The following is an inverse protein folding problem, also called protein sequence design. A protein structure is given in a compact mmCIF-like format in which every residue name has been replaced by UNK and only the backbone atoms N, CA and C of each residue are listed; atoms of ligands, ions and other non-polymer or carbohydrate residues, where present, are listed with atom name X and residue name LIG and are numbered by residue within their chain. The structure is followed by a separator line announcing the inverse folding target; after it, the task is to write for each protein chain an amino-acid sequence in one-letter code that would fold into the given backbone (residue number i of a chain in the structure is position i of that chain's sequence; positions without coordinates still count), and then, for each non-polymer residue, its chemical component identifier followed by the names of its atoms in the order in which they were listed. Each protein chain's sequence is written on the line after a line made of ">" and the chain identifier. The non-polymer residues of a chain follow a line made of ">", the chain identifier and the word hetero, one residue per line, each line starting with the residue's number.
data_IF_339298172345
#
_entry.id   IF_339298172345
#
_cell.length_a   1.000
_cell.length_b   1.000
_cell.length_c   1.000
_cell.angle_alpha   90.00
_cell.angle_beta   90.00
_cell.angle_gamma   90.00
#
_symmetry.space_group_name_H-M   'P 1'
#
loop_
_entity.id
_entity.type
_entity.pdbx_description
1 polymer ?
#
# COMPACT_ATOMS: atom_id res chain seq x y z
N UNK A 1 -9.04 3.35 -6.47
CA UNK A 1 -10.54 3.79 -6.31
C UNK A 1 -11.04 3.76 -4.44
N UNK A 2 -10.31 2.45 -4.07
CA UNK A 2 -10.91 2.60 -2.63
C UNK A 2 -9.77 2.86 -1.56
N UNK A 3 -8.37 3.18 -1.81
CA UNK A 3 -7.66 3.86 -0.52
C UNK A 3 -8.31 5.48 -0.78
N UNK A 4 -8.97 6.27 -2.31
CA UNK A 4 -9.31 7.65 -1.91
C UNK A 4 -10.72 7.38 -1.21
N UNK A 5 -11.76 6.31 -1.52
CA UNK A 5 -12.47 6.36 -0.27
C UNK A 5 -12.49 6.37 1.21
N UNK A 6 -11.33 5.55 1.55
CA UNK A 6 -10.97 5.36 2.81
C UNK A 6 -10.14 7.56 3.23
N UNK A 7 -9.93 7.88 2.91
CA UNK A 7 -8.87 8.82 2.98
C UNK A 7 -9.59 10.26 2.92
N UNK A 8 -10.76 9.89 1.66
CA UNK A 8 -11.94 10.93 1.98
C UNK A 8 -13.20 10.89 3.30
N UNK A 9 -13.13 9.47 3.54
CA UNK A 9 -13.93 9.64 5.03
C UNK A 9 -12.77 9.74 6.06
N UNK A 10 -11.34 9.89 6.11
CA UNK A 10 -10.71 10.24 6.94
C UNK A 10 -10.42 11.73 7.60
N UNK A 11 -10.53 12.35 5.96
CA UNK A 11 -10.27 13.75 5.98
C UNK A 11 -11.68 14.49 6.62
N UNK A 12 -12.79 13.70 6.11
CA UNK A 12 -14.35 14.29 6.95
C UNK A 12 -14.16 14.09 8.51
N UNK A 13 -13.82 13.18 8.77
CA UNK A 13 -13.74 12.25 10.20
C UNK A 13 -13.22 13.61 10.95
N UNK A 14 -11.55 13.77 10.33
CA UNK A 14 -10.91 14.92 11.16
C UNK A 14 -11.56 16.23 11.04
N UNK A 15 -12.16 16.06 9.98
CA UNK A 15 -12.87 17.66 10.25
C UNK A 15 -14.14 17.89 10.86
N UNK A 16 -14.47 16.92 11.53
CA UNK A 16 -15.62 17.07 12.47
C UNK A 16 -14.74 17.29 13.87
N UNK A 17 -14.28 16.13 14.15
CA UNK A 17 -13.95 15.86 15.52
C UNK A 17 -13.59 17.36 16.10
N UNK A 18 -12.50 18.29 15.45
CA UNK A 18 -11.94 19.41 16.46
C UNK A 18 -11.77 21.02 15.12
N UNK A 19 -11.83 21.92 15.19
CA UNK A 19 -12.21 23.52 14.90
C UNK A 19 -10.27 23.19 13.93
N UNK A 20 -9.75 22.80 14.75
CA UNK A 20 -8.44 22.76 13.61
C UNK A 20 -7.98 21.11 13.59
N UNK A 21 -8.88 19.96 13.76
CA UNK A 21 -8.52 18.63 13.13
C UNK A 21 -8.14 18.35 11.90
N UNK A 22 -8.07 19.32 10.84
CA UNK A 22 -6.93 19.29 9.86
C UNK A 22 -5.75 19.37 9.61
N UNK A 23 -5.41 19.65 10.63
CA UNK A 23 -3.79 20.01 10.93
C UNK A 23 -3.16 18.64 11.25
N UNK A 24 -3.98 17.52 11.92
CA UNK A 24 -3.56 16.33 11.96
C UNK A 24 -3.47 15.65 10.83
N UNK A 25 -4.38 15.94 9.96
CA UNK A 25 -4.11 15.15 8.36
C UNK A 25 -2.89 15.51 8.17
N UNK A 26 -1.67 16.32 8.34
CA UNK A 26 -0.44 16.45 7.89
C UNK A 26 0.22 15.77 8.42
N UNK A 27 0.91 15.32 9.93
CA UNK A 27 1.01 14.20 10.25
C UNK A 27 0.86 12.66 9.67
N UNK A 28 -0.60 12.68 9.52
CA UNK A 28 -1.26 11.51 8.76
C UNK A 28 -0.86 11.12 7.16
N UNK A 29 -0.67 12.16 6.72
CA UNK A 29 -0.19 12.48 5.30
C UNK A 29 1.49 11.94 4.97
N UNK A 30 1.78 12.46 6.32
CA UNK A 30 3.20 11.95 6.38
C UNK A 30 3.91 10.53 6.45
N UNK A 31 2.63 9.98 7.39
CA UNK A 31 2.97 8.29 7.86
C UNK A 31 2.59 7.33 6.77
N UNK A 32 1.48 7.96 6.06
CA UNK A 32 0.94 7.08 5.15
C UNK A 32 2.22 7.62 3.81
N UNK A 33 2.62 8.34 3.72
CA UNK A 33 3.99 8.16 2.57
C UNK A 33 5.10 7.26 2.87
N UNK A 34 5.59 7.02 4.34
CA UNK A 34 6.34 6.55 4.64
C UNK A 34 6.15 5.09 4.73
N UNK A 35 4.70 4.65 4.96
CA UNK A 35 4.18 3.26 5.07
C UNK A 35 4.11 2.99 3.30
N UNK A 36 4.28 3.92 2.34
CA UNK A 36 4.50 3.48 1.14
C UNK A 36 5.37 3.08 0.61
N UNK A 37 6.07 3.98 0.89
CA UNK A 37 7.52 3.82 1.14
C UNK A 37 8.58 2.11 1.64
N UNK A 38 7.81 2.23 2.78
CA UNK A 38 8.70 0.97 3.26
C UNK A 38 7.68 -0.09 3.15
N UNK A 39 6.42 -0.29 2.30
CA UNK A 39 6.22 -1.55 1.79
C UNK A 39 6.87 -1.66 0.09
N UNK A 40 7.34 -0.95 -0.45
CA UNK A 40 8.14 -1.60 -1.68
C UNK A 40 9.92 -2.19 -0.48
N UNK A 41 10.48 -1.17 0.40
CA UNK A 41 11.45 -2.47 0.78
C UNK A 41 10.84 -3.38 1.50
N UNK A 42 10.15 -4.07 2.29
CA UNK A 42 9.38 -4.72 3.74
C UNK A 42 8.23 -4.78 3.16
N UNK A 43 7.45 -5.18 2.52
CA UNK A 43 6.29 -5.72 2.22
C UNK A 43 5.63 -6.46 3.58
N UNK A 44 6.53 -7.62 3.74
CA UNK A 44 5.78 -8.52 4.96
C UNK A 44 5.88 -7.35 6.52
N UNK A 45 6.04 -6.68 6.34
CA UNK A 45 6.40 -5.51 7.94
C UNK A 45 4.96 -5.58 8.54
N UNK A 46 5.03 -5.71 9.91
CA UNK A 46 3.08 -5.74 10.38
C UNK A 46 2.63 -4.30 10.69
N UNK A 47 3.42 -3.49 10.35
CA UNK A 47 3.75 -2.06 10.68
C UNK A 47 2.61 -1.53 9.61
N UNK A 48 2.96 -1.88 8.59
CA UNK A 48 2.13 -1.81 7.48
C UNK A 48 0.27 -1.73 7.21
N UNK A 49 -0.04 -2.62 7.97
CA UNK A 49 -0.78 -3.07 8.48
C UNK A 49 -1.99 -2.04 9.13
N UNK A 50 -1.14 -1.30 9.93
CA UNK A 50 -1.77 0.00 10.62
C UNK A 50 -2.29 1.40 9.63
N UNK A 51 -1.34 1.05 8.37
CA UNK A 51 -1.53 2.05 7.23
C UNK A 51 -2.50 1.76 6.00
N UNK A 52 -3.44 2.72 5.95
CA UNK A 52 -4.57 2.58 4.96
C UNK A 52 -3.83 2.30 3.50
N UNK A 53 -2.57 2.89 3.24
CA UNK A 53 -1.77 2.40 2.00
C UNK A 53 -1.53 0.96 1.82
N UNK A 54 -1.08 0.87 2.95
CA UNK A 54 -0.45 -0.61 3.16
C UNK A 54 -1.29 -1.41 3.29
N UNK A 55 -2.55 -1.84 3.17
CA UNK A 55 -3.86 -2.78 2.63
C UNK A 55 -3.96 -1.87 1.31
N UNK A 56 -4.27 -0.65 0.42
CA UNK A 56 -3.94 -0.80 -0.42
C UNK A 56 -3.15 -1.15 -1.74
N UNK A 57 -2.00 -1.52 -1.22
CA UNK A 57 -0.62 -1.66 -1.54
C UNK A 57 -1.11 -3.36 -1.72
N UNK A 58 -1.47 -3.97 -1.15
CA UNK A 58 -1.51 -5.52 -0.79
C UNK A 58 -2.51 -6.01 -2.24
N UNK A 59 -3.32 -5.23 -2.36
CA UNK A 59 -4.59 -5.33 -3.20
C UNK A 59 -3.57 -5.03 -5.05
N UNK A 60 -2.94 -4.51 -4.45
CA UNK A 60 -1.83 -3.82 -6.26
C UNK A 60 -1.01 -4.94 -6.26
N UNK A 61 -0.26 -5.64 -5.47
CA UNK A 61 0.99 -6.47 -4.92
C UNK A 61 -0.15 -7.71 -5.41
N UNK A 62 -0.78 -8.18 -5.53
CA UNK A 62 -1.92 -9.03 -5.63
C UNK A 62 -2.31 -9.59 -6.74
N UNK A 63 -2.86 -8.03 -7.36
CA UNK A 63 -2.94 -8.12 -8.86
C UNK A 63 -1.88 -8.27 -9.70
N UNK A 64 -0.48 -7.54 -9.34
CA UNK A 64 0.63 -7.65 -9.95
C UNK A 64 1.37 -8.94 -10.07
N UNK A 65 1.24 -10.24 -9.42
CA UNK A 65 1.11 -11.45 -8.98
C UNK A 65 -0.02 -12.64 -10.09
N UNK A 66 -1.07 -11.98 -10.07
CA UNK A 66 -1.97 -12.68 -10.72
C UNK A 66 -1.93 -12.03 -12.44
N UNK A 67 -1.85 -10.69 -12.51
CA UNK A 67 -1.28 -10.37 -14.21
C UNK A 67 -0.50 -11.23 -14.44
N UNK A 68 0.92 -10.78 -13.90
CA UNK A 68 1.92 -11.28 -13.97
C UNK A 68 2.68 -12.71 -13.07
N UNK A 69 2.82 -13.78 -13.31
CA UNK A 69 2.69 -14.96 -12.45
C UNK A 69 4.22 -15.48 -13.09
N UNK A 70 4.60 -14.93 -13.76
CA UNK A 70 6.58 -15.40 -14.53
C UNK A 70 7.23 -14.29 -13.82
N UNK A 71 6.40 -13.07 -12.94
CA UNK A 71 7.91 -11.92 -12.64
C UNK A 71 8.66 -12.73 -11.93
N UNK A 72 8.60 -13.39 -11.14
CA UNK A 72 10.10 -13.86 -10.16
C UNK A 72 11.02 -14.88 -11.38
N UNK A 73 10.40 -15.55 -12.55
CA UNK A 73 10.99 -16.05 -13.30
C UNK A 73 11.92 -14.91 -13.83
N UNK A 74 11.41 -13.91 -14.51
CA UNK A 74 11.90 -13.26 -15.03
C UNK A 74 12.98 -12.06 -14.58
N UNK A 75 12.45 -11.80 -13.22
CA UNK A 75 13.96 -11.43 -11.98
C UNK A 75 15.22 -12.08 -11.99
N UNK A 76 15.18 -13.51 -11.50
CA UNK A 76 16.00 -14.29 -11.84
C UNK A 76 16.56 -14.45 -12.54
N UNK A 77 15.86 -14.66 -14.24
CA UNK A 77 16.69 -14.65 -15.20
C UNK A 77 17.84 -13.46 -15.54
N UNK A 78 17.11 -12.23 -15.10
CA UNK A 78 17.95 -11.23 -14.95
C UNK A 78 19.38 -10.92 -14.64
N UNK A 79 19.39 -11.79 -13.27
CA UNK A 79 20.31 -12.44 -12.37
C UNK A 79 21.46 -13.19 -13.18
N UNK A 80 20.81 -13.73 -14.44
CA UNK A 80 22.04 -14.67 -14.90
C UNK A 80 22.46 -15.09 -15.85
N UNK A 81 21.95 -13.41 -16.65
CA UNK A 81 22.44 -12.87 -17.96
C UNK A 81 23.99 -12.05 -17.51
N UNK A 82 25.16 -12.82 -18.10
CA UNK A 82 26.11 -11.94 -18.29
C UNK A 82 26.26 -11.26 -19.98
N UNK A 83 25.78 -9.37 -19.33
CA UNK A 83 25.97 -8.86 -20.28
C UNK A 83 27.65 -7.87 -20.31
N UNK A 84 27.61 -7.14 -21.54
CA UNK A 84 28.73 -6.34 -21.15
C UNK A 84 28.12 -4.77 -21.29
N UNK A 85 28.46 -4.31 -20.31
CA UNK A 85 28.20 -2.99 -20.09
C UNK A 85 28.78 -1.90 -21.73
N UNK A 86 27.91 -0.63 -21.74
CA UNK A 86 28.57 0.19 -22.78
C UNK A 86 29.78 0.86 -22.44
N UNK A 87 30.86 0.52 -21.40
CA UNK A 87 31.79 0.85 -21.19
C UNK A 87 32.65 -0.13 -21.27
N UNK A 88 32.63 -1.24 -21.96
CA UNK A 88 33.26 -2.71 -22.00
C UNK A 88 33.35 -3.27 -20.64
N UNK A 89 32.92 -3.40 -19.54
CA UNK A 89 33.06 -3.98 -18.36
C UNK A 89 31.66 -4.83 -18.34
N UNK A 90 32.38 -6.50 -18.00
CA UNK A 90 31.37 -7.26 -17.94
C UNK A 90 30.61 -6.72 -16.25
N UNK A 91 29.20 -7.00 -16.83
CA UNK A 91 28.18 -7.31 -15.73
C UNK A 91 27.49 -7.97 -15.49
N UNK A 92 27.01 -8.76 -14.66
CA UNK A 92 26.45 -10.15 -14.44
C UNK A 92 25.24 -9.79 -14.69
N UNK A 93 24.32 -8.49 -14.57
CA UNK A 93 22.68 -8.92 -14.51
C UNK A 93 22.20 -8.04 -16.10
N UNK A 94 21.11 -8.17 -16.11
CA UNK A 94 20.60 -7.56 -17.10
C UNK A 94 19.83 -5.71 -16.59
N UNK A 95 19.90 -5.15 -17.49
CA UNK A 95 19.85 -3.35 -16.99
C UNK A 95 18.28 -3.58 -16.78
N UNK A 96 18.02 -3.03 -15.34
CA UNK A 96 17.18 -2.84 -15.11
C UNK A 96 16.30 -4.07 -14.15
N UNK A 97 17.44 -5.29 -13.64
CA UNK A 97 16.95 -6.07 -13.14
C UNK A 97 17.09 -5.52 -11.49
N UNK A 98 17.86 -4.96 -10.55
CA UNK A 98 17.86 -4.17 -9.44
C UNK A 98 16.76 -3.47 -9.49
N UNK A 99 16.36 -2.13 -10.26
CA UNK A 99 15.10 -1.84 -9.63
C UNK A 99 13.54 -2.61 -9.61
N UNK A 100 13.76 -3.57 -11.01
CA UNK A 100 12.77 -4.25 -10.90
C UNK A 100 12.10 -5.46 -9.75
N UNK A 101 13.44 -5.59 -9.02
CA UNK A 101 13.24 -6.45 -7.80
C UNK A 101 13.01 -5.69 -6.62
N UNK A 102 13.33 -4.34 -6.57
CA UNK A 102 13.47 -3.69 -5.71
C UNK A 102 11.27 -2.99 -5.36
N UNK A 103 11.08 -3.02 -6.59
CA UNK A 103 9.65 -2.63 -6.78
C UNK A 103 8.61 -3.98 -7.20
N UNK A 104 9.32 -5.25 -7.46
CA UNK A 104 8.04 -6.19 -7.01
C UNK A 104 7.97 -6.05 -5.80
N UNK A 105 6.56 -6.69 -4.99
CA UNK A 105 6.63 -7.35 -3.57
C UNK A 105 5.82 -8.23 -3.62
N UNK A 106 5.47 -9.21 -2.88
CA UNK A 106 4.81 -10.03 -2.84
C UNK A 106 3.39 -9.37 -2.04
N UNK A 107 2.35 -9.90 -1.74
CA UNK A 107 1.16 -9.62 -0.51
C UNK A 107 1.85 -10.25 0.41
N UNK A 108 2.01 -8.93 1.47
CA UNK A 108 1.95 -8.85 2.66
C UNK A 108 1.63 -9.88 3.75
N UNK A 109 1.10 -10.63 3.16
CA UNK A 109 -0.70 -11.99 4.23
C UNK A 109 0.20 -13.43 4.65
N UNK A 110 1.47 -13.40 4.04
CA UNK A 110 2.35 -14.55 4.57
C UNK A 110 2.15 -15.66 2.70
N UNK A 111 1.93 -16.76 3.16
CA UNK A 111 1.94 -17.67 1.89
C UNK A 111 0.43 -17.84 1.48
N UNK A 112 -0.34 -16.87 1.54
CA UNK A 112 -1.54 -16.90 1.24
C UNK A 112 -2.26 -16.77 -0.26
N UNK A 113 -3.18 -17.13 -0.96
CA UNK A 113 -3.16 -16.80 -2.12
C UNK A 113 -3.42 -15.25 -2.63
N UNK A 114 -2.69 -15.11 -3.80
CA UNK A 114 -3.01 -13.37 -4.20
C UNK A 114 -4.67 -13.22 -4.08
N UNK A 115 -5.42 -14.09 -4.74
CA UNK A 115 -6.84 -13.56 -4.97
C UNK A 115 -7.18 -13.48 -3.78
N UNK A 116 -7.17 -14.26 -2.52
CA UNK A 116 -7.37 -14.31 -1.13
C UNK A 116 -7.33 -13.01 -0.66
N UNK A 117 -5.81 -12.57 -0.62
CA UNK A 117 -5.22 -11.44 0.04
C UNK A 117 -6.28 -9.97 -0.46
N UNK A 118 -6.37 -10.03 -1.84
CA UNK A 118 -6.88 -9.28 -2.55
C UNK A 118 -8.22 -8.55 -2.29
N UNK A 119 -9.06 -10.12 -1.71
CA UNK A 119 -10.25 -9.84 -0.97
C UNK A 119 -10.39 -9.42 0.63
N UNK A 120 -9.61 -10.09 1.65
CA UNK A 120 -9.07 -9.40 2.78
C UNK A 120 -9.02 -8.02 2.57
N UNK A 121 -8.06 -7.48 1.97
CA UNK A 121 -7.68 -6.18 1.79
C UNK A 121 -8.36 -5.11 1.44
N UNK A 122 -9.16 -5.59 0.79
CA UNK A 122 -10.78 -4.72 0.19
C UNK A 122 -11.64 -4.67 1.35
N UNK A 123 -12.12 -5.69 2.06
CA UNK A 123 -13.18 -6.15 2.84
C UNK A 123 -12.40 -4.80 4.12
N UNK A 124 -10.99 -5.37 4.61
CA UNK A 124 -10.48 -4.30 5.73
C UNK A 124 -10.49 -2.65 5.38
N UNK A 125 -10.42 -2.02 3.92
CA UNK A 125 -10.58 -0.79 3.90
C UNK A 125 -12.35 -0.52 3.54
N UNK A 126 -12.99 -1.57 3.46
CA UNK A 126 -14.23 -1.41 3.45
C UNK A 126 -14.79 -0.97 5.08
N UNK A 127 -14.46 -1.80 5.95
CA UNK A 127 -14.30 -1.86 7.36
C UNK A 127 -14.32 -0.65 7.73
N UNK A 128 -12.73 0.01 7.30
CA UNK A 128 -12.04 1.02 8.00
C UNK A 128 -12.84 2.54 7.49
N UNK A 129 -14.01 2.36 6.30
CA UNK A 129 -14.07 3.72 5.41
C UNK A 129 -15.53 3.56 6.27
N UNK A 130 -16.60 2.61 6.83
CA UNK A 130 -17.79 2.33 7.39
C UNK A 130 -17.57 2.70 8.69
N UNK A 131 -16.13 2.21 9.20
CA UNK A 131 -16.26 3.14 10.95
C UNK A 131 -15.68 4.39 10.92
N UNK A 132 -15.20 5.13 9.95
CA UNK A 132 -15.01 6.66 10.22
C UNK A 132 -15.97 7.27 9.73
N UNK A 133 -16.92 6.74 8.83
CA UNK A 133 -18.14 7.17 8.55
C UNK A 133 -18.98 7.36 9.53
N UNK A 134 -19.36 5.80 10.54
CA UNK A 134 -20.47 6.42 11.38
C UNK A 134 -19.85 6.70 12.58
N UNK A 135 -18.66 6.61 12.94
CA UNK A 135 -17.90 7.69 13.74
C UNK A 135 -18.25 8.81 13.94
N UNK A 136 -17.81 9.56 12.59
CA UNK A 136 -18.04 11.27 12.53
C UNK A 136 -19.47 11.27 12.10
N UNK A 137 -20.28 10.37 11.80
CA UNK A 137 -21.66 11.20 11.88
C UNK A 137 -22.14 10.89 12.93
N UNK A 138 -21.40 10.10 14.24
CA UNK A 138 -22.05 9.97 15.44
C UNK A 138 -21.46 11.74 16.60
N UNK A 139 -20.24 11.49 16.17
CA UNK A 139 -19.76 12.84 16.68
C UNK A 139 -20.70 14.66 15.75
N UNK A 140 -21.02 14.06 14.50
CA UNK A 140 -21.60 15.63 14.22
C UNK A 140 -22.70 15.88 15.00
N UNK A 141 -23.84 14.63 15.03
CA UNK A 141 -25.06 14.46 15.81
C UNK A 141 -24.82 15.21 17.57
N UNK A 142 -23.83 14.70 17.81
CA UNK A 142 -23.39 14.93 19.07
C UNK A 142 -23.19 17.15 19.22
N UNK A 143 -22.71 17.23 18.76
CA UNK A 143 -22.63 18.94 18.02
C UNK A 143 -23.78 19.98 17.88
N UNK A 144 -24.80 19.16 17.27
CA UNK A 144 -25.75 19.61 17.23
C UNK A 144 -27.02 19.71 18.23
N UNK A 145 -27.04 19.53 19.38
CA UNK A 145 -27.77 19.39 20.44
C UNK A 145 -27.05 20.04 21.38
N UNK A 146 -26.50 21.41 21.38
CA UNK A 146 -26.53 22.82 22.34
C UNK A 146 -26.45 23.64 21.58
#
# INVERSE_FOLDING_TARGET
>A
MMATLVYGMLFCFLGVMWRYGIILAIPFAAWELGMALLSMGVPESPILRFSVIGWALIIVDAASMIVWPDMTLLIYSGFSVETTDSLGFEREELIGTDPLQYFYATPGLGDMSPFLSMIIATTVLLIQAAALLFIGGALFKGKEIE
#
